data_IF_108790331444
#
_entry.id   IF_108790331444
#
_cell.length_a   1.000
_cell.length_b   1.000
_cell.length_c   1.000
_cell.angle_alpha   90.00
_cell.angle_beta   90.00
_cell.angle_gamma   90.00
#
_symmetry.space_group_name_H-M   'P 1'
#
loop_
_entity.id
_entity.type
_entity.pdbx_description
1 polymer ?
#
# COMPACT_ATOMS: atom_id res chain seq x y z
N UNK A 1 -23.36 1.63 3.66
CA UNK A 1 -21.81 2.27 3.40
C UNK A 1 -22.49 2.99 1.88
N UNK A 2 -22.32 4.35 1.56
CA UNK A 2 -22.06 4.64 -0.05
C UNK A 2 -20.77 4.44 -0.37
N UNK A 3 -20.99 2.98 -1.30
CA UNK A 3 -19.98 2.32 -1.93
C UNK A 3 -20.27 2.41 -3.52
N UNK A 4 -18.95 2.64 -4.54
CA UNK A 4 -19.43 2.55 -5.62
C UNK A 4 -18.35 1.00 -6.14
N UNK A 5 -19.02 0.47 -6.71
CA UNK A 5 -18.37 -1.38 -7.52
C UNK A 5 -18.20 -0.95 -8.86
N UNK A 6 -16.97 -1.17 -9.74
CA UNK A 6 -16.52 -1.28 -10.97
C UNK A 6 -16.35 -2.02 -11.00
N UNK A 7 -16.74 -3.11 -12.45
CA UNK A 7 -16.41 -4.48 -12.70
C UNK A 7 -15.86 -4.79 -14.22
N UNK A 8 -15.00 -5.59 -14.19
CA UNK A 8 -14.73 -6.34 -15.63
C UNK A 8 -14.77 -7.61 -15.67
N UNK A 9 -14.24 -8.54 -16.78
CA UNK A 9 -14.69 -9.88 -16.79
C UNK A 9 -13.42 -10.28 -15.43
N UNK A 10 -13.72 -11.08 -14.72
CA UNK A 10 -13.09 -11.96 -13.63
C UNK A 10 -12.40 -11.18 -12.82
N UNK A 11 -12.62 -9.96 -12.46
CA UNK A 11 -12.63 -8.78 -11.45
C UNK A 11 -13.29 -7.46 -11.12
N UNK A 12 -13.39 -7.38 -9.65
CA UNK A 12 -14.39 -6.52 -9.34
C UNK A 12 -13.41 -5.75 -8.21
N UNK A 13 -14.23 -4.30 -7.95
CA UNK A 13 -13.63 -3.17 -6.84
C UNK A 13 -14.23 -2.25 -6.53
N UNK A 14 -14.47 -2.57 -5.22
CA UNK A 14 -15.62 -1.44 -4.54
C UNK A 14 -14.79 0.08 -3.84
N UNK A 15 -15.33 0.78 -4.06
CA UNK A 15 -15.06 2.09 -3.52
C UNK A 15 -15.63 2.44 -2.45
N UNK A 16 -15.56 2.86 -1.51
CA UNK A 16 -16.06 3.64 -0.50
C UNK A 16 -15.75 5.25 -0.70
N UNK A 17 -16.97 5.88 -1.31
CA UNK A 17 -16.82 7.24 -1.31
C UNK A 17 -16.90 8.05 0.25
N UNK A 18 -16.74 7.64 1.17
CA UNK A 18 -17.10 8.63 2.63
C UNK A 18 -15.31 8.83 2.50
N UNK A 19 -14.49 8.36 1.89
CA UNK A 19 -12.84 7.57 2.88
C UNK A 19 -12.30 7.65 1.18
N UNK A 20 -12.51 7.03 0.47
CA UNK A 20 -11.59 7.22 -1.02
C UNK A 20 -10.80 5.52 -0.78
N UNK A 21 -11.27 4.71 0.32
CA UNK A 21 -11.01 3.13 0.25
C UNK A 21 -11.29 2.16 -0.78
N UNK A 22 -10.46 1.68 -1.29
CA UNK A 22 -10.53 0.43 -1.98
C UNK A 22 -11.24 -0.64 -1.02
N UNK A 23 -12.64 -0.90 -0.72
CA UNK A 23 -13.25 -1.69 0.73
C UNK A 23 -13.21 -3.02 0.82
N UNK A 24 -13.36 -3.47 -1.18
CA UNK A 24 -13.23 -4.52 -1.30
C UNK A 24 -12.22 -4.86 -2.62
N UNK A 25 -12.09 -5.98 -2.81
CA UNK A 25 -11.59 -5.97 -4.08
C UNK A 25 -11.26 -8.07 -3.83
N UNK A 26 -12.40 -8.28 -5.47
CA UNK A 26 -12.53 -9.69 -6.05
C UNK A 26 -11.92 -10.07 -6.99
N UNK A 27 -11.32 -11.11 -7.32
CA UNK A 27 -10.46 -12.06 -8.16
C UNK A 27 -10.88 -13.15 -8.89
N UNK A 28 -11.80 -13.59 -9.77
CA UNK A 28 -12.00 -14.80 -10.29
C UNK A 28 -10.93 -15.41 -10.96
N UNK A 29 -10.79 -17.06 -10.45
CA UNK A 29 -9.18 -17.31 -10.50
C UNK A 29 -9.30 -18.48 -10.49
N UNK A 30 -9.63 -19.60 -11.39
CA UNK A 30 -9.40 -21.24 -11.11
C UNK A 30 -10.86 -21.89 -10.52
N UNK A 31 -12.16 -21.08 -10.52
CA UNK A 31 -13.17 -21.67 -9.87
C UNK A 31 -13.46 -21.13 -8.68
N UNK A 32 -12.34 -20.26 -8.38
CA UNK A 32 -12.02 -19.47 -6.49
C UNK A 32 -12.18 -17.92 -7.12
N UNK A 33 -13.04 -17.53 -6.04
CA UNK A 33 -12.79 -16.13 -5.77
C UNK A 33 -11.67 -15.69 -4.34
N UNK A 34 -10.75 -15.04 -5.23
CA UNK A 34 -9.91 -14.46 -4.02
C UNK A 34 -9.73 -13.18 -3.59
N UNK A 35 -9.79 -12.69 -2.30
CA UNK A 35 -9.69 -11.52 -1.83
C UNK A 35 -8.51 -10.94 -1.12
N UNK A 36 -8.13 -10.28 -1.86
CA UNK A 36 -6.43 -9.81 -1.28
C UNK A 36 -6.48 -8.73 -0.07
N UNK A 37 -7.22 -8.15 -0.24
CA UNK A 37 -7.65 -7.19 0.84
C UNK A 37 -8.02 -7.10 2.21
N UNK A 38 -7.64 -6.85 3.09
CA UNK A 38 -8.02 -6.76 4.61
C UNK A 38 -9.45 -5.80 4.93
N UNK A 39 -10.25 -5.86 5.56
CA UNK A 39 -10.95 -5.53 6.32
C UNK A 39 -10.99 -5.28 8.00
N UNK A 40 -10.93 -4.01 8.58
CA UNK A 40 -10.50 -3.97 9.83
C UNK A 40 -11.85 -4.78 10.76
N UNK A 41 -11.87 -5.55 11.87
CA UNK A 41 -12.82 -6.03 12.29
C UNK A 41 -14.07 -5.26 12.92
N UNK A 42 -13.59 -4.15 13.35
CA UNK A 42 -14.65 -3.25 14.03
C UNK A 42 -15.51 -1.82 12.51
N UNK A 43 -15.00 -2.12 11.72
CA UNK A 43 -15.87 -1.80 10.19
C UNK A 43 -17.44 -1.87 10.45
N UNK A 44 -17.85 -1.11 10.34
CA UNK A 44 -19.62 -1.47 10.41
C UNK A 44 -20.18 -1.36 11.64
N UNK A 45 -19.27 -1.22 12.69
CA UNK A 45 -19.51 -1.52 14.40
C UNK A 45 -20.63 0.20 14.92
N UNK A 46 -20.93 0.39 15.52
CA UNK A 46 -21.84 1.55 15.41
C UNK A 46 -21.08 2.92 16.35
N UNK A 47 -20.66 3.88 15.91
CA UNK A 47 -20.33 4.89 15.76
C UNK A 47 -19.67 5.62 17.07
N UNK A 48 -20.89 5.17 18.47
CA UNK A 48 -20.72 5.52 19.52
C UNK A 48 -19.48 4.19 20.13
N UNK A 49 -19.51 2.78 19.37
CA UNK A 49 -18.80 2.07 20.60
C UNK A 49 -17.49 2.31 20.05
N UNK A 50 -17.17 3.35 19.21
CA UNK A 50 -15.78 3.56 18.66
C UNK A 50 -15.03 5.03 19.94
N UNK A 51 -14.08 5.04 20.25
CA UNK A 51 -13.26 6.31 20.36
C UNK A 51 -13.89 7.59 19.62
N UNK A 52 -14.26 8.36 20.17
CA UNK A 52 -14.67 9.54 19.41
C UNK A 52 -13.71 10.55 18.14
N UNK A 53 -12.10 10.07 18.82
CA UNK A 53 -11.32 11.51 18.14
C UNK A 53 -10.97 10.13 17.04
N UNK A 54 -11.41 9.23 16.48
CA UNK A 54 -10.68 8.31 15.65
C UNK A 54 -10.94 9.24 13.84
N UNK A 55 -10.24 9.39 13.44
CA UNK A 55 -9.91 9.68 11.82
C UNK A 55 -10.91 8.99 11.39
N UNK A 56 -12.30 9.18 10.35
CA UNK A 56 -12.71 8.28 9.49
C UNK A 56 -12.29 7.56 8.66
N UNK A 57 -11.29 7.38 8.27
CA UNK A 57 -10.40 6.21 7.34
C UNK A 57 -10.37 5.39 8.44
N UNK A 58 -9.91 5.66 9.63
CA UNK A 58 -9.63 4.64 10.50
C UNK A 58 -10.57 4.34 11.40
N UNK A 59 -12.14 4.66 11.15
CA UNK A 59 -13.63 3.96 11.83
C UNK A 59 -13.97 3.02 10.00
N UNK A 60 -13.37 3.03 8.98
CA UNK A 60 -13.84 2.56 7.76
C UNK A 60 -12.52 2.03 7.28
N UNK A 61 -11.79 1.26 7.89
CA UNK A 61 -10.36 0.90 7.89
C UNK A 61 -10.31 -0.14 6.96
N UNK A 62 -10.08 -0.30 5.45
CA UNK A 62 -10.46 -1.61 4.61
C UNK A 62 -9.71 -1.25 3.54
N UNK A 63 -9.17 -2.09 2.93
CA UNK A 63 -8.20 -2.98 1.72
C UNK A 63 -7.06 -1.61 1.42
N UNK A 64 -7.22 -0.92 0.90
CA UNK A 64 -6.05 0.23 -0.31
C UNK A 64 -7.11 1.80 0.21
N UNK A 65 -5.99 2.43 0.70
CA UNK A 65 -6.27 3.74 0.74
C UNK A 65 -5.03 4.58 0.21
N UNK A 66 -5.41 5.91 -0.44
CA UNK A 66 -4.17 7.17 -0.50
C UNK A 66 -3.72 7.72 0.89
N UNK A 67 -2.55 8.07 1.47
CA UNK A 67 -2.11 8.81 1.79
C UNK A 67 -1.57 9.88 1.14
N UNK A 68 -2.47 11.37 1.79
CA UNK A 68 -1.69 12.71 1.06
C UNK A 68 -1.99 13.37 2.02
N UNK A 69 -1.16 14.19 3.05
CA UNK A 69 0.00 13.54 3.37
C UNK A 69 0.14 12.14 4.02
N UNK A 70 1.65 11.17 3.72
CA UNK A 70 1.55 10.36 4.47
C UNK A 70 2.03 10.51 5.67
N UNK A 71 1.27 9.70 6.75
CA UNK A 71 1.46 10.07 8.37
C UNK A 71 1.04 10.97 8.52
N UNK A 72 1.79 11.60 9.18
CA UNK A 72 0.85 12.74 10.39
C UNK A 72 0.73 14.23 9.02
N UNK A 73 -0.37 14.96 9.56
CA UNK A 73 -0.64 15.61 8.61
C UNK A 73 -0.52 17.52 9.68
N UNK A 74 1.16 17.40 9.66
CA UNK A 74 1.63 18.60 9.98
C UNK A 74 2.31 19.74 9.80
N UNK A 75 1.87 19.94 8.23
CA UNK A 75 2.21 21.17 7.22
C UNK A 75 0.74 22.15 7.06
N UNK A 76 -0.42 20.86 6.60
CA UNK A 76 -1.45 21.46 6.10
C UNK A 76 -2.49 20.46 7.36
N UNK A 77 -3.24 21.45 8.19
CA UNK A 77 -4.13 20.33 9.12
C UNK A 77 -5.28 19.50 8.76
N UNK A 78 -4.87 18.04 8.69
CA UNK A 78 -5.99 17.44 8.83
C UNK A 78 -5.82 15.96 9.52
N UNK A 79 -6.53 14.89 9.47
CA UNK A 79 -6.79 14.05 10.33
C UNK A 79 -5.38 12.80 9.59
N UNK A 80 -5.10 12.19 10.56
CA UNK A 80 -3.86 11.28 9.79
C UNK A 80 -4.10 10.85 8.66
N UNK A 81 -3.08 10.62 7.71
CA UNK A 81 -2.82 9.96 6.08
C UNK A 81 -3.96 11.63 5.54
N UNK A 82 -3.95 12.53 5.87
CA UNK A 82 -4.43 13.38 5.33
C UNK A 82 -5.84 13.25 4.96
N UNK A 83 -6.96 14.32 3.97
CA UNK A 83 -8.08 14.34 3.44
C UNK A 83 -7.99 13.09 2.69
N UNK A 84 -7.19 12.40 1.30
CA UNK A 84 -7.56 11.84 0.93
C UNK A 84 -7.86 9.82 1.18
N UNK A 85 -7.33 9.96 2.53
CA UNK A 85 -8.37 8.85 3.06
C UNK A 85 -9.09 9.46 4.43
N UNK A 86 -9.83 10.24 4.36
CA UNK A 86 -10.17 10.87 5.45
C UNK A 86 -11.77 12.02 4.95
N UNK A 87 -11.86 11.80 3.39
CA UNK A 87 -12.77 12.58 3.35
C UNK A 87 -13.87 12.15 1.88
N UNK A 88 -15.04 12.89 1.59
CA UNK A 88 -15.73 12.47 0.34
C UNK A 88 -15.16 11.88 -0.71
N UNK A 89 -15.61 11.22 -1.85
CA UNK A 89 -15.25 11.77 -2.98
C UNK A 89 -16.17 11.75 -3.96
N UNK A 90 -16.76 12.75 -4.91
CA UNK A 90 -17.38 12.13 -5.90
C UNK A 90 -17.28 11.72 -7.29
N UNK A 91 -17.91 10.36 -7.69
CA UNK A 91 -17.89 10.20 -8.89
C UNK A 91 -17.95 11.03 -10.21
N UNK A 92 -16.87 11.63 -10.70
CA UNK A 92 -16.71 12.24 -11.66
C UNK A 92 -17.01 11.61 -13.06
N UNK A 93 -16.41 10.28 -13.47
CA UNK A 93 -16.97 9.41 -14.96
C UNK A 93 -17.00 7.80 -14.11
N UNK A 94 -17.78 6.94 -14.74
CA UNK A 94 -17.90 5.62 -14.62
C UNK A 94 -18.54 4.95 -15.99
N UNK A 95 -18.06 4.12 -16.31
CA UNK A 95 -17.85 3.45 -17.56
C UNK A 95 -17.26 2.59 -18.61
N UNK A 96 -17.42 1.81 -19.10
CA UNK A 96 -16.77 1.08 -19.64
C UNK A 96 -15.83 1.48 -21.08
N UNK A 97 -14.85 1.10 -21.12
CA UNK A 97 -13.83 1.06 -22.01
C UNK A 97 -13.34 0.41 -23.01
N UNK A 98 -12.32 0.45 -24.08
CA UNK A 98 -12.61 -1.13 -24.91
C UNK A 98 -11.71 -2.22 -23.80
N UNK A 99 -12.14 -2.98 -24.03
CA UNK A 99 -11.56 -3.97 -23.06
C UNK A 99 -11.99 -3.93 -21.27
N UNK A 100 -12.36 -3.57 -21.00
CA UNK A 100 -12.52 -3.20 -19.73
C UNK A 100 -13.81 -2.05 -18.89
N UNK A 101 -13.01 -1.25 -17.72
CA UNK A 101 -13.77 -0.93 -17.28
C UNK A 101 -13.01 0.32 -16.51
N UNK A 102 -13.29 1.91 -16.73
CA UNK A 102 -12.63 2.94 -16.02
C UNK A 102 -13.64 3.70 -14.76
N UNK A 103 -13.20 4.65 -13.80
CA UNK A 103 -14.18 5.16 -13.11
C UNK A 103 -13.47 6.11 -12.31
N UNK A 104 -13.65 7.66 -12.63
CA UNK A 104 -12.51 8.41 -11.82
C UNK A 104 -13.63 9.28 -10.93
N UNK A 105 -12.88 9.26 -9.85
CA UNK A 105 -13.41 9.99 -8.65
C UNK A 105 -12.56 11.25 -7.90
N UNK A 106 -13.19 12.72 -7.63
CA UNK A 106 -13.01 13.61 -7.08
C UNK A 106 -12.90 13.53 -5.85
N UNK A 107 -11.62 13.78 -4.89
CA UNK A 107 -11.75 14.32 -3.25
C UNK A 107 -12.06 15.93 -3.74
N UNK A 108 -13.83 15.63 -2.28
CA UNK A 108 -14.19 16.83 -2.10
C UNK A 108 -13.96 18.00 -2.05
N UNK A 109 -12.75 17.74 -1.21
CA UNK A 109 -11.30 18.36 0.11
C UNK A 109 -10.07 18.47 -1.10
N UNK A 110 -9.76 19.67 -1.26
CA UNK A 110 -8.20 20.35 -1.34
C UNK A 110 -7.57 19.90 -0.55
N UNK A 111 -6.05 19.40 -0.90
CA UNK A 111 -4.91 18.99 -0.12
C UNK A 111 -3.55 19.95 -0.80
N UNK A 112 -3.20 20.51 0.24
CA UNK A 112 -2.00 21.61 -0.22
C UNK A 112 -2.56 22.48 -1.04
N UNK A 113 -4.18 22.82 -1.90
CA UNK A 113 -4.40 23.50 -2.66
C UNK A 113 -4.64 22.70 -3.70
N UNK A 114 -4.52 21.87 -3.76
CA UNK A 114 -4.63 21.04 -5.50
C UNK A 114 -5.97 20.48 -5.28
N UNK A 115 -6.45 20.11 -6.63
CA UNK A 115 -7.96 18.97 -6.68
C UNK A 115 -7.25 17.83 -7.07
N UNK A 116 -7.40 17.08 -6.08
CA UNK A 116 -7.15 15.11 -6.50
C UNK A 116 -7.94 14.17 -6.72
N UNK A 117 -7.75 13.60 -8.33
CA UNK A 117 -8.36 12.34 -8.76
C UNK A 117 -7.63 11.21 -8.33
N UNK A 118 -9.17 10.25 -7.96
CA UNK A 118 -8.44 8.84 -8.32
C UNK A 118 -9.29 8.49 -9.09
N UNK A 119 -8.22 7.11 -10.53
CA UNK A 119 -8.51 6.82 -11.30
C UNK A 119 -8.44 5.49 -11.56
N UNK A 120 -9.41 4.78 -11.59
CA UNK A 120 -9.05 3.41 -11.46
C UNK A 120 -9.87 2.61 -12.48
N UNK A 121 -8.95 1.31 -12.67
CA UNK A 121 -8.78 1.21 -14.19
C UNK A 121 -8.99 -0.69 -14.01
N UNK A 122 -10.11 -1.19 -14.50
CA UNK A 122 -9.67 -2.59 -15.00
C UNK A 122 -9.92 -2.81 -15.68
N UNK A 123 -9.16 -4.28 -16.65
CA UNK A 123 -8.95 -4.63 -17.97
C UNK A 123 -9.68 -5.92 -17.87
N UNK A 124 -10.10 -6.53 -18.52
CA UNK A 124 -10.58 -8.00 -19.32
C UNK A 124 -9.85 -9.10 -18.63
N UNK A 125 -10.25 -10.12 -17.93
CA UNK A 125 -9.21 -11.05 -17.75
C UNK A 125 -7.87 -10.63 -17.00
N UNK A 126 -7.64 -9.36 -16.76
CA UNK A 126 -6.44 -9.31 -15.75
C UNK A 126 -6.93 -9.41 -14.57
N UNK A 127 -6.07 -9.75 -13.61
CA UNK A 127 -6.57 -9.95 -12.12
C UNK A 127 -6.05 -8.71 -11.21
N UNK A 128 -5.65 -7.67 -11.67
CA UNK A 128 -5.24 -6.71 -11.17
C UNK A 128 -5.97 -5.42 -11.32
N UNK A 129 -6.07 -4.64 -10.54
CA UNK A 129 -6.21 -3.51 -10.15
C UNK A 129 -5.28 -2.02 -10.11
N UNK A 130 -5.56 -1.39 -11.53
CA UNK A 130 -4.86 -0.32 -12.27
C UNK A 130 -5.38 1.06 -11.44
N UNK A 131 -4.15 2.11 -10.61
CA UNK A 131 -4.62 3.00 -10.06
C UNK A 131 -3.95 3.94 -10.36
N UNK A 132 -4.15 4.94 -10.66
CA UNK A 132 -3.79 6.63 -10.72
C UNK A 132 -4.10 7.43 -9.71
N UNK A 133 -3.35 8.56 -9.02
CA UNK A 133 -3.79 9.21 -8.56
C UNK A 133 -2.67 11.02 -8.86
N UNK A 134 -3.90 11.85 -9.46
CA UNK A 134 -3.35 13.33 -9.64
C UNK A 134 -3.84 14.24 -9.08
N UNK A 135 -2.69 15.20 -8.67
CA UNK A 135 -2.73 16.43 -8.08
C UNK A 135 -2.56 17.60 -8.96
N UNK A 136 -3.68 18.10 -9.42
CA UNK A 136 -3.66 19.54 -10.14
C UNK A 136 -3.57 20.48 -9.17
N UNK A 137 -2.87 21.60 -10.11
CA UNK A 137 -2.24 22.78 -9.20
C UNK A 137 -1.94 22.42 -7.21
N UNK A 138 -2.20 23.67 -6.88
CA UNK A 138 -1.49 23.49 -5.11
C UNK A 138 -0.29 24.48 -5.23
N UNK A 139 0.28 23.93 -3.55
CA UNK A 139 1.52 25.10 -3.75
C UNK A 139 2.63 24.12 -2.96
N UNK A 140 3.75 24.35 -2.52
CA UNK A 140 4.64 23.58 -1.91
C UNK A 140 4.97 22.31 -2.25
N UNK A 141 4.82 21.19 -1.39
CA UNK A 141 5.22 19.55 -1.69
C UNK A 141 4.53 18.47 -0.67
N UNK A 142 3.94 17.64 -1.12
CA UNK A 142 2.74 16.48 -0.88
C UNK A 142 3.62 14.82 -0.54
N UNK A 143 3.89 14.49 0.62
CA UNK A 143 4.27 12.98 0.69
C UNK A 143 3.16 11.81 0.61
N UNK A 144 3.59 11.01 -0.59
CA UNK A 144 2.17 10.08 -0.73
C UNK A 144 2.52 8.76 -0.09
N UNK A 145 1.91 7.82 0.13
CA UNK A 145 2.25 6.50 -0.04
C UNK A 145 0.51 5.89 -0.56
N UNK A 146 0.76 4.89 -1.06
CA UNK A 146 -0.54 4.01 -0.88
C UNK A 146 -0.65 2.92 -0.13
N UNK A 147 -1.68 2.40 0.43
CA UNK A 147 -1.75 1.76 1.85
C UNK A 147 -2.42 0.51 1.55
N UNK A 148 -2.22 -0.53 0.30
CA UNK A 148 -2.95 -2.06 0.49
C UNK A 148 -2.04 -2.53 2.15
N UNK A 149 -3.87 -3.12 2.39
CA UNK A 149 -3.29 -4.20 3.88
C UNK A 149 -4.18 -5.46 3.24
N UNK A 150 -3.32 -6.40 3.96
CA UNK A 150 -3.90 -7.97 3.27
C UNK A 150 -3.80 -8.64 4.91
N UNK A 151 -5.15 -9.30 4.54
CA UNK A 151 -4.59 -10.26 6.04
C UNK A 151 -3.81 -11.69 5.55
N UNK A 152 -3.24 -12.27 6.24
CA UNK A 152 -2.22 -13.11 6.84
C UNK A 152 -2.31 -14.49 7.68
N UNK A 153 -3.30 -14.73 7.40
CA UNK A 153 -4.05 -15.93 8.72
C UNK A 153 -3.52 -17.04 9.36
N UNK A 154 -2.45 -17.68 8.25
CA UNK A 154 -2.26 -18.52 8.64
C UNK A 154 -0.73 -18.16 8.03
N UNK A 155 -0.62 -17.00 8.33
CA UNK A 155 1.33 -15.91 7.73
C UNK A 155 1.76 -16.32 6.53
N UNK A 156 2.86 -16.39 6.23
CA UNK A 156 2.92 -16.51 4.82
C UNK A 156 4.96 -16.00 4.49
N UNK A 157 5.33 -15.84 3.30
CA UNK A 157 6.67 -15.70 2.70
C UNK A 157 6.10 -14.35 1.98
N UNK A 158 7.29 -13.29 2.00
CA UNK A 158 7.45 -12.38 1.19
C UNK A 158 8.37 -12.15 0.04
N UNK A 159 8.47 -11.90 -1.20
CA UNK A 159 9.54 -11.57 -1.75
C UNK A 159 9.28 -9.97 -2.51
N UNK A 160 10.22 -9.22 -2.72
CA UNK A 160 10.43 -8.03 -3.03
C UNK A 160 11.16 -7.99 -4.45
N UNK A 161 11.25 -6.89 -5.21
CA UNK A 161 12.57 -6.00 -6.21
C UNK A 161 13.29 -6.01 -5.41
N UNK A 162 14.56 -6.12 -6.23
CA UNK A 162 15.62 -5.99 -4.84
C UNK A 162 15.93 -4.18 -4.34
N UNK A 163 16.16 -4.09 -2.89
CA UNK A 163 16.30 -3.19 -2.19
C UNK A 163 17.74 -2.86 -1.59
N UNK A 164 17.73 -1.49 -1.29
CA UNK A 164 19.17 -0.99 -1.14
C UNK A 164 19.48 -1.15 0.67
N UNK A 165 18.02 -0.84 1.58
CA UNK A 165 18.06 -0.87 2.70
C UNK A 165 16.77 -0.86 3.05
N UNK A 166 16.81 -1.61 4.89
CA UNK A 166 15.76 -1.54 5.54
C UNK A 166 15.74 -0.82 6.60
N UNK A 167 15.31 0.10 7.27
CA UNK A 167 15.35 1.29 8.35
C UNK A 167 13.87 1.48 8.86
N UNK A 168 14.24 1.21 10.59
CA UNK A 168 12.96 0.85 11.36
C UNK A 168 12.85 2.75 11.63
N UNK A 169 12.14 3.68 12.10
CA UNK A 169 11.99 4.60 12.65
C UNK A 169 12.68 4.95 13.95
N UNK A 170 12.96 6.24 14.43
CA UNK A 170 14.31 6.45 15.99
C UNK A 170 13.22 6.12 16.85
N UNK A 171 11.59 5.33 17.23
CA UNK A 171 10.52 5.11 17.98
C UNK A 171 9.87 3.99 17.37
N UNK A 172 9.43 3.20 17.94
CA UNK A 172 8.31 2.11 17.53
C UNK A 172 7.09 2.95 17.52
N UNK A 173 5.80 1.82 16.81
CA UNK A 173 4.82 2.56 16.82
C UNK A 173 3.92 2.35 18.08
N UNK A 174 4.19 1.13 19.05
CA UNK A 174 3.73 1.48 20.52
C UNK A 174 4.97 1.14 21.67
N UNK A 175 5.66 2.15 21.87
CA UNK A 175 6.79 2.44 22.45
C UNK A 175 6.46 2.05 24.09
N UNK A 176 4.70 2.22 24.43
CA UNK A 176 3.92 2.20 25.85
C UNK A 176 3.80 0.38 25.73
N UNK A 177 4.49 0.07 26.81
CA UNK A 177 4.31 -1.59 26.91
C UNK A 177 2.97 -1.76 27.61
N UNK A 178 2.22 -1.00 28.35
CA UNK A 178 1.05 -1.21 28.76
C UNK A 178 -0.14 -1.12 27.91
N UNK A 179 0.02 0.00 26.52
CA UNK A 179 -0.60 0.02 25.46
C UNK A 179 -0.23 -0.83 24.44
N UNK A 180 0.93 -1.66 24.17
CA UNK A 180 1.11 -2.64 23.27
C UNK A 180 2.39 -3.45 23.04
N UNK A 181 2.82 -3.31 22.01
CA UNK A 181 4.39 -3.80 21.52
C UNK A 181 4.81 -3.95 20.77
N UNK A 182 5.99 -4.44 20.36
CA UNK A 182 6.80 -4.41 18.49
C UNK A 182 8.17 -5.17 19.08
N UNK A 183 8.10 -5.98 17.86
CA UNK A 183 9.72 -6.75 17.52
C UNK A 183 10.99 -6.57 17.28
N UNK A 184 10.69 -6.02 16.89
CA UNK A 184 12.02 -5.21 15.45
C UNK A 184 12.95 -4.35 16.53
N UNK A 185 13.94 -4.03 16.15
CA UNK A 185 14.74 -2.96 16.95
C UNK A 185 14.38 -1.52 16.30
N UNK A 186 14.58 -0.71 17.08
CA UNK A 186 13.97 0.96 17.34
C UNK A 186 14.83 2.02 17.90
N UNK A 187 15.87 2.51 17.00
CA UNK A 187 15.80 2.56 15.67
C UNK A 187 17.03 1.28 15.20
N UNK A 188 16.64 0.75 13.75
CA UNK A 188 17.78 0.20 13.16
C UNK A 188 17.98 -0.27 11.92
N UNK A 189 18.85 -0.23 11.45
CA UNK A 189 19.63 -0.34 9.77
C UNK A 189 20.13 -1.69 9.29
N UNK A 190 19.72 -2.46 7.84
CA UNK A 190 20.24 -3.61 7.69
C UNK A 190 20.22 -3.78 6.39
N UNK A 191 20.81 -4.61 5.22
CA UNK A 191 21.10 -4.26 4.36
C UNK A 191 20.51 -6.13 3.92
N UNK A 192 20.36 -6.97 4.35
CA UNK A 192 20.25 -7.64 4.44
C UNK A 192 18.29 -8.28 5.06
N UNK A 193 17.60 -8.62 4.28
CA UNK A 193 16.53 -8.62 4.85
C UNK A 193 15.80 -9.92 5.52
N UNK A 194 17.06 -10.72 5.58
CA UNK A 194 17.06 -12.33 6.45
C UNK A 194 17.51 -12.27 7.58
N UNK A 195 18.16 -10.74 8.02
CA UNK A 195 18.76 -10.41 9.35
C UNK A 195 18.52 -9.31 9.62
N UNK A 196 17.42 -9.07 10.25
CA UNK A 196 17.01 -7.83 10.24
C UNK A 196 17.11 -7.67 11.95
N UNK A 197 18.01 -6.81 12.29
CA UNK A 197 18.02 -6.78 14.08
C UNK A 197 16.84 -6.68 15.03
N UNK A 198 16.12 -7.17 16.27
CA UNK A 198 15.23 -7.22 17.13
C UNK A 198 15.31 -6.65 18.53
N UNK A 199 14.06 -6.34 18.96
CA UNK A 199 14.72 -5.67 20.00
C UNK A 199 15.05 -6.51 21.24
N UNK A 200 15.01 -7.85 21.45
CA UNK A 200 15.15 -8.60 22.20
C UNK A 200 16.63 -9.00 21.52
N UNK A 201 17.25 -8.87 21.17
CA UNK A 201 18.71 -9.48 20.55
C UNK A 201 18.59 -10.16 19.48
N UNK A 202 19.36 -10.51 19.02
CA UNK A 202 19.55 -11.59 17.64
C UNK A 202 18.92 -10.71 16.52
N UNK A 203 18.29 -11.70 15.27
CA UNK A 203 18.00 -10.59 13.92
C UNK A 203 16.23 -11.82 13.43
N UNK A 204 15.58 -11.14 12.96
CA UNK A 204 14.66 -12.09 12.14
C UNK A 204 14.29 -12.02 10.72
N UNK A 205 13.73 -12.86 10.21
CA UNK A 205 13.73 -12.78 8.64
C UNK A 205 12.52 -11.96 8.18
N UNK A 206 12.34 -10.70 7.64
CA UNK A 206 11.20 -9.94 7.42
C UNK A 206 10.34 -10.42 6.23
N UNK A 207 11.59 -11.68 5.44
CA UNK A 207 10.49 -12.30 4.23
C UNK A 207 9.55 -13.19 4.90
N UNK A 208 9.67 -13.15 6.32
CA UNK A 208 8.43 -14.69 6.86
C UNK A 208 7.80 -13.92 7.79
N UNK A 209 6.37 -14.03 7.30
CA UNK A 209 5.10 -13.42 8.21
C UNK A 209 4.98 -14.36 9.02
N UNK A 210 5.33 -14.09 10.33
CA UNK A 210 4.96 -15.28 11.47
C UNK A 210 3.91 -14.94 12.14
N UNK A 211 2.96 -15.35 12.35
CA UNK A 211 1.71 -15.04 13.20
C UNK A 211 1.81 -14.89 14.73
N UNK A 212 2.48 -16.12 15.20
CA UNK A 212 3.02 -16.22 16.54
C UNK A 212 3.72 -14.70 16.96
N UNK A 213 4.41 -14.19 16.02
CA UNK A 213 5.09 -12.63 16.98
C UNK A 213 4.15 -11.55 17.11
N UNK A 214 3.16 -11.51 17.51
CA UNK A 214 1.98 -10.60 18.31
C UNK A 214 2.53 -9.40 17.93
N UNK A 215 2.98 -8.29 17.16
CA UNK A 215 3.56 -7.10 16.84
C UNK A 215 2.80 -6.20 16.59
N UNK A 216 2.91 -4.86 16.73
CA UNK A 216 2.98 -3.49 15.72
C UNK A 216 4.30 -3.31 15.56
N UNK A 217 4.62 -3.59 13.81
CA UNK A 217 5.88 -2.83 13.81
C UNK A 217 5.78 -1.67 12.51
N UNK A 218 6.48 -1.05 12.10
CA UNK A 218 6.82 -0.21 10.81
C UNK A 218 8.35 -0.40 10.82
N UNK A 219 8.69 -0.44 9.22
CA UNK A 219 10.14 -0.35 8.33
C UNK A 219 9.91 -0.17 7.61
N UNK A 220 10.71 0.66 6.81
CA UNK A 220 11.08 1.26 5.48
C UNK A 220 12.29 0.73 4.57
N UNK A 221 11.40 0.43 3.08
CA UNK A 221 12.54 -0.44 2.32
C UNK A 221 12.94 0.25 1.71
N UNK A 222 13.76 1.00 1.02
CA UNK A 222 14.48 1.66 -0.15
C UNK A 222 14.78 0.94 -1.51
N UNK A 223 14.08 0.99 -2.16
CA UNK A 223 14.32 0.39 -3.70
C UNK A 223 16.12 0.23 -4.14
N UNK A 224 16.55 -0.58 -4.84
CA UNK A 224 17.48 -0.67 -5.85
C UNK A 224 17.85 0.15 -6.79
N UNK A 225 17.88 0.22 -7.62
CA UNK A 225 17.70 -0.13 -8.96
C UNK A 225 17.95 -1.14 -9.56
N UNK A 226 17.29 -1.88 -10.48
CA UNK A 226 17.20 -3.00 -11.04
C UNK A 226 16.60 -2.62 -12.37
N UNK A 227 15.92 -1.34 -13.09
CA UNK A 227 15.90 -1.56 -14.45
C UNK A 227 14.16 -1.49 -14.85
N UNK A 228 13.38 -1.93 -13.11
CA UNK A 228 11.61 -2.95 -13.63
C UNK A 228 11.43 -2.08 -12.71
N UNK A 229 9.69 -2.33 -12.59
CA UNK A 229 8.58 -2.04 -11.59
C UNK A 229 9.28 -2.60 -9.97
N UNK A 230 9.02 -1.61 -8.99
CA UNK A 230 9.39 -2.33 -7.31
C UNK A 230 8.31 -2.81 -7.35
N UNK A 231 8.41 -4.29 -6.61
CA UNK A 231 7.52 -5.17 -6.42
C UNK A 231 6.92 -5.45 -5.19
N UNK A 232 6.23 -6.06 -4.54
CA UNK A 232 6.18 -7.06 -3.00
C UNK A 232 5.47 -7.66 -3.63
N UNK A 233 5.37 -9.15 -3.50
CA UNK A 233 4.65 -10.08 -3.46
C UNK A 233 4.82 -11.20 -2.34
N UNK A 234 3.34 -11.75 -1.81
CA UNK A 234 3.43 -12.42 -0.50
C UNK A 234 2.49 -13.71 -0.70
N UNK A 235 3.07 -14.41 -0.70
CA UNK A 235 2.61 -15.80 -0.54
C UNK A 235 1.85 -16.18 0.79
N UNK A 236 0.39 -16.00 0.43
CA UNK A 236 -0.12 -16.41 1.44
C UNK A 236 -0.85 -17.77 1.94
N UNK A 237 0.07 -18.47 3.53
CA UNK A 237 -0.45 -19.87 3.74
C UNK A 237 -1.79 -20.05 3.45
N UNK A 238 -2.63 -19.62 4.58
CA UNK A 238 -4.23 -19.92 4.74
C UNK A 238 -4.61 -19.73 3.51
N UNK A 239 -4.83 -18.60 2.69
CA UNK A 239 -5.37 -18.37 1.45
C UNK A 239 -5.25 -18.94 0.31
N UNK A 240 -3.67 -19.44 0.12
CA UNK A 240 -3.54 -20.08 -1.25
C UNK A 240 -3.42 -19.15 -2.41
N UNK A 241 -2.80 -18.06 -2.24
CA UNK A 241 -2.88 -17.04 -2.93
C UNK A 241 -1.43 -16.59 -3.14
N UNK A 242 -1.65 -15.61 -4.21
CA UNK A 242 -0.07 -14.49 -4.23
C UNK A 242 -0.83 -13.25 -4.47
N UNK A 243 -0.62 -12.21 -3.44
CA UNK A 243 -1.29 -10.55 -3.50
C UNK A 243 0.05 -10.14 -4.22
N UNK A 244 -0.07 -9.29 -5.55
CA UNK A 244 1.05 -8.77 -5.96
C UNK A 244 0.82 -7.18 -6.04
N UNK A 245 1.43 -6.49 -5.64
CA UNK A 245 2.10 -5.42 -5.44
C UNK A 245 3.03 -4.52 -6.35
N UNK A 246 2.52 -3.67 -7.04
CA UNK A 246 3.61 -2.93 -8.41
C UNK A 246 2.97 -1.39 -8.07
N UNK A 247 4.21 -1.23 -8.23
CA UNK A 247 4.55 0.52 -8.93
C UNK A 247 5.79 0.87 -9.69
N UNK A 248 6.01 2.12 -10.20
CA UNK A 248 7.20 2.92 -10.81
C UNK A 248 8.22 3.39 -9.16
N UNK A 249 9.33 2.92 -9.24
CA UNK A 249 10.00 2.77 -8.63
C UNK A 249 10.50 4.60 -8.31
N UNK A 250 10.92 5.11 -9.59
CA UNK A 250 10.84 6.38 -9.99
C UNK A 250 9.69 7.14 -9.63
N UNK A 251 8.63 6.99 -9.48
CA UNK A 251 7.28 7.73 -8.85
C UNK A 251 7.22 7.71 -6.95
N UNK A 252 7.61 5.87 -6.64
CA UNK A 252 7.63 5.86 -5.37
C UNK A 252 8.45 5.14 -5.20
N UNK A 253 9.47 5.42 -4.34
CA UNK A 253 10.81 5.10 -4.35
C UNK A 253 10.80 4.55 -2.90
N UNK A 254 10.26 4.24 -2.13
CA UNK A 254 10.11 3.39 -0.77
C UNK A 254 9.09 2.44 -0.31
N UNK A 255 8.89 1.03 0.05
CA UNK A 255 8.03 -0.05 0.10
C UNK A 255 8.17 0.24 1.81
N UNK A 256 7.15 1.20 2.69
CA UNK A 256 6.96 0.83 4.14
C UNK A 256 6.04 -0.37 4.41
N UNK A 257 6.46 -1.60 5.66
CA UNK A 257 6.04 -1.95 6.32
C UNK A 257 4.91 -2.31 6.84
N UNK A 258 4.10 -2.05 7.37
CA UNK A 258 3.43 -1.78 7.82
C UNK A 258 2.97 -3.25 9.09
N UNK A 259 3.14 -3.44 10.25
CA UNK A 259 3.05 -4.99 10.65
C UNK A 259 1.40 -4.44 11.80
N UNK A 260 0.61 -5.59 11.63
CA UNK A 260 -0.20 -5.13 12.93
C UNK A 260 -1.22 -6.76 12.87
N UNK A 261 -0.43 -6.80 13.92
CA UNK A 261 -0.75 -8.28 14.64
C UNK A 261 -1.32 -8.12 15.80
N UNK A 262 -2.31 -7.91 15.81
CA UNK A 262 -2.99 -7.61 17.48
C UNK A 262 -2.03 -7.31 18.55
N UNK A 263 -1.16 -6.43 18.43
CA UNK A 263 -0.15 -5.92 19.42
C UNK A 263 -0.56 -4.35 19.84
N UNK A 264 -1.20 -3.75 19.34
CA UNK A 264 -2.58 -2.93 20.35
C UNK A 264 -3.24 -3.37 20.98
N UNK A 265 -3.40 -3.31 22.42
CA UNK A 265 -4.16 -3.35 23.65
C UNK A 265 -5.42 -2.17 23.45
N UNK A 266 -5.41 -1.48 23.12
CA UNK A 266 -6.56 -0.19 23.23
C UNK A 266 -7.71 -0.33 21.99
N UNK A 267 -8.71 0.44 22.01
CA UNK A 267 -9.87 0.35 21.22
C UNK A 267 -9.51 1.38 20.18
N UNK A 268 -9.63 1.02 18.51
CA UNK A 268 -11.04 -0.07 18.40
C UNK A 268 -9.90 -1.18 17.97
N UNK A 269 -8.53 -0.94 18.10
CA UNK A 269 -7.75 -2.41 18.22
C UNK A 269 -7.72 -3.78 18.69
N UNK A 270 -7.69 -3.23 20.13
CA UNK A 270 -8.40 -4.14 21.16
C UNK A 270 -8.03 -5.57 20.97
N UNK A 271 -6.61 -5.73 20.54
CA UNK A 271 -5.54 -7.35 20.21
C UNK A 271 -6.51 -7.61 18.95
N UNK A 272 -7.57 -7.34 18.17
CA UNK A 272 -8.31 -7.77 16.90
C UNK A 272 -8.20 -7.35 15.78
N UNK A 273 -7.32 -6.79 15.92
CA UNK A 273 -6.78 -6.86 14.49
C UNK A 273 -4.92 -7.06 14.17
N UNK A 274 -5.76 -8.68 13.94
CA UNK A 274 -4.57 -10.19 13.69
C UNK A 274 -4.15 -10.03 12.54
N UNK A 275 -3.07 -10.75 12.32
CA UNK A 275 -2.20 -10.97 11.23
C UNK A 275 -2.53 -9.89 9.99
N UNK A 276 -2.22 -9.01 10.13
CA UNK A 276 -2.55 -7.83 8.95
C UNK A 276 -1.04 -7.05 8.58
N UNK A 277 -1.08 -6.97 7.04
CA UNK A 277 0.06 -6.46 6.66
C UNK A 277 -0.21 -5.21 5.82
N UNK A 278 0.38 -4.20 6.27
CA UNK A 278 0.04 -3.36 5.20
C UNK A 278 1.38 -3.03 4.38
N UNK A 279 1.27 -2.68 2.84
CA UNK A 279 2.55 -2.22 2.17
C UNK A 279 2.39 -1.15 1.33
N UNK A 280 3.23 -0.20 1.96
CA UNK A 280 2.48 1.36 1.65
C UNK A 280 3.64 1.95 0.84
N UNK A 281 3.63 1.39 -0.55
CA UNK A 281 4.08 2.49 -1.20
C UNK A 281 4.10 3.68 -1.76
N UNK A 282 5.24 4.27 -1.42
CA UNK A 282 4.80 5.93 -1.58
C UNK A 282 6.45 6.62 -1.75
N UNK A 283 6.17 7.97 -2.03
CA UNK A 283 7.76 8.83 -1.87
C UNK A 283 7.01 9.99 -0.67
N UNK A 284 7.90 8.96 0.41
CA UNK A 284 7.62 10.09 1.68
C UNK A 284 8.67 9.25 2.90
N UNK A 285 9.20 10.33 3.92
CA UNK A 285 9.50 9.89 4.87
C UNK A 285 8.43 9.75 6.31
N UNK A 286 8.63 9.45 7.32
CA UNK A 286 7.32 9.22 8.37
C UNK A 286 7.17 10.89 8.83
N UNK A 287 5.65 11.13 8.29
CA UNK A 287 5.62 12.42 8.56
C UNK A 287 5.50 13.53 7.67
N UNK A 288 4.54 14.48 7.12
CA UNK A 288 4.33 15.30 6.22
C UNK A 288 5.24 16.74 6.40
N UNK A 289 5.67 17.12 7.43
CA UNK A 289 6.81 18.13 7.34
C UNK A 289 8.13 17.52 7.56
N UNK A 290 8.10 16.42 8.16
CA UNK A 290 9.67 15.39 8.28
C UNK A 290 9.85 15.23 6.67
N UNK A 291 8.54 14.48 6.06
CA UNK A 291 9.53 14.18 4.53
C UNK A 291 9.53 15.60 3.47
N UNK A 292 8.84 16.97 3.60
CA UNK A 292 9.41 18.22 3.16
C UNK A 292 11.17 18.73 3.64
N UNK A 293 10.88 18.71 5.17
CA UNK A 293 12.69 18.83 5.53
C UNK A 293 13.55 17.81 5.25
N UNK A 294 14.90 17.96 6.27
CA UNK A 294 15.92 17.27 5.90
C UNK A 294 15.47 16.29 6.35
N UNK A 295 16.24 15.46 6.12
CA UNK A 295 15.61 13.72 6.22
C UNK A 295 16.45 12.61 5.98
N UNK A 296 16.92 11.34 6.29
CA UNK A 296 17.59 10.75 6.50
C UNK A 296 17.64 10.06 4.58
N UNK A 297 16.56 10.07 4.10
CA UNK A 297 15.78 9.38 3.08
C UNK A 297 16.47 10.18 1.83
N UNK A 298 16.57 11.26 2.09
CA UNK A 298 17.39 12.83 1.09
C UNK A 298 18.32 12.36 0.89
N UNK A 299 19.32 11.90 2.63
CA UNK A 299 20.66 11.83 2.62
C UNK A 299 20.81 10.65 1.65
N UNK A 300 20.07 9.95 1.51
CA UNK A 300 20.70 8.71 0.34
C UNK A 300 19.92 8.19 -0.91
N UNK A 301 19.94 9.73 -1.22
CA UNK A 301 19.30 10.43 -2.64
C UNK A 301 17.84 10.17 -3.18
N UNK A 302 17.46 9.44 -1.92
CA UNK A 302 15.80 9.03 -2.27
C UNK A 302 14.97 10.59 -2.19
N UNK A 303 14.00 10.36 -3.17
CA UNK A 303 12.95 11.63 -2.98
C UNK A 303 11.77 11.01 -2.02
N UNK A 304 11.26 12.22 -1.14
CA UNK A 304 10.27 12.55 -0.25
C UNK A 304 9.05 12.95 -0.03
N UNK A 305 9.02 13.71 -1.24
CA UNK A 305 7.74 14.76 -2.15
C UNK A 305 7.60 14.81 -3.36
N UNK A 306 6.52 15.09 -3.72
CA UNK A 306 6.02 15.30 -5.01
C UNK A 306 5.98 17.18 -5.04
N UNK A 307 6.74 18.05 -5.99
CA UNK A 307 6.19 20.04 -5.75
C UNK A 307 4.89 20.03 -6.14
N UNK A 308 4.48 20.52 -5.85
CA UNK A 308 2.76 21.06 -6.19
C UNK A 308 3.23 22.61 -6.47
N UNK A 309 2.61 23.15 -7.52
CA UNK A 309 2.55 24.45 -8.17
C UNK A 309 0.98 24.71 -8.93
N UNK A 310 0.79 26.06 -8.89
CA UNK A 310 -0.28 26.18 -9.76
C UNK A 310 -0.01 26.12 -11.53
N UNK A 311 -0.84 25.63 -12.42
CA UNK A 311 -0.81 25.32 -13.38
C UNK A 311 0.29 23.85 -14.09
N UNK A 312 0.36 23.10 -13.15
CA UNK A 312 1.03 21.88 -13.03
C UNK A 312 0.02 20.50 -12.46
N UNK A 313 0.49 19.57 -12.89
CA UNK A 313 -0.09 18.65 -12.03
C UNK A 313 0.99 17.41 -11.83
N UNK A 314 0.80 16.54 -10.76
CA UNK A 314 1.65 15.48 -10.52
C UNK A 314 0.94 13.95 -10.51
N UNK A 315 1.26 13.04 -11.28
CA UNK A 315 0.32 11.85 -11.51
C UNK A 315 1.58 10.48 -10.64
N UNK A 316 1.27 10.02 -9.89
CA UNK A 316 1.60 8.63 -9.84
C UNK A 316 1.07 6.94 -9.84
N UNK A 317 1.82 6.28 -10.21
CA UNK A 317 0.86 4.37 -10.47
C UNK A 317 0.95 3.64 -9.24
N UNK A 318 -0.07 3.05 -9.23
CA UNK A 318 0.36 2.06 -8.48
C UNK A 318 -0.69 0.49 -8.52
N UNK A 319 -0.44 -0.56 -8.60
CA UNK A 319 -0.91 -1.50 -9.18
C UNK A 319 -1.47 -2.88 -8.15
N UNK A 320 -2.47 -3.61 -7.90
CA UNK A 320 -2.88 -4.29 -6.63
C UNK A 320 -3.28 -5.74 -7.82
N UNK A 321 -2.73 -6.92 -7.35
CA UNK A 321 -3.41 -8.32 -7.65
C UNK A 321 -3.12 -9.27 -6.95
N UNK A 322 -4.20 -10.23 -6.99
CA UNK A 322 -3.96 -11.49 -6.82
C UNK A 322 -4.03 -12.63 -7.64
N UNK A 323 -3.61 -13.21 -8.08
CA UNK A 323 -4.13 -14.79 -8.30
C UNK A 323 -3.14 -16.29 -7.38
N UNK A 324 -4.10 -17.12 -8.04
CA UNK A 324 -3.99 -18.55 -6.89
C UNK A 324 -2.38 -18.98 -6.86
N UNK A 325 -2.05 -19.84 -5.51
CA UNK A 325 -0.99 -19.94 -5.53
C UNK A 325 -0.82 -20.86 -4.11
N UNK A 326 -0.54 -21.83 -4.63
CA UNK A 326 -0.28 -23.04 -3.66
C UNK A 326 1.57 -23.59 -3.01
N UNK A 327 2.29 -22.58 -3.87
CA UNK A 327 3.51 -22.99 -3.40
C UNK A 327 3.89 -22.12 -1.94
N UNK A 328 4.60 -23.14 -0.99
CA UNK A 328 5.36 -22.08 0.06
C UNK A 328 6.18 -20.90 -0.25
N UNK A 329 7.06 -21.36 -1.25
CA UNK A 329 8.04 -20.19 -1.43
C UNK A 329 7.21 -19.14 -2.22
N UNK A 330 7.24 -17.69 -2.62
CA UNK A 330 6.72 -16.28 -3.49
C UNK A 330 7.76 -16.49 -4.44
N UNK A 331 7.77 -16.31 -5.74
CA UNK A 331 8.59 -15.74 -6.80
C UNK A 331 10.18 -15.15 -6.63
N UNK A 332 11.12 -15.71 -6.95
CA UNK A 332 12.44 -15.49 -7.03
C UNK A 332 12.60 -13.97 -7.67
N UNK A 333 12.02 -13.68 -8.65
CA UNK A 333 11.85 -12.70 -9.80
C UNK A 333 10.46 -12.44 -10.62
N UNK A 334 10.53 -11.20 -11.23
CA UNK A 334 9.09 -10.95 -11.51
C UNK A 334 10.10 -9.93 -12.88
N UNK A 335 9.12 -9.92 -14.16
CA UNK A 335 9.70 -10.01 -15.39
C UNK A 335 8.35 -8.64 -15.92
N UNK A 336 8.16 -7.41 -16.39
CA UNK A 336 7.43 -6.83 -17.02
C UNK A 336 7.15 -6.86 -18.68
N UNK A 337 6.67 -6.72 -19.31
CA UNK A 337 6.91 -6.09 -20.96
C UNK A 337 5.92 -7.78 -21.89
N UNK A 338 5.57 -7.19 -22.98
CA UNK A 338 4.55 -8.07 -24.05
C UNK A 338 3.41 -8.09 -23.55
N UNK A 339 2.66 -7.15 -22.65
CA UNK A 339 1.19 -7.25 -21.68
C UNK A 339 1.21 -8.28 -21.31
N UNK A 340 1.91 -8.72 -20.16
CA UNK A 340 1.90 -9.55 -19.27
C UNK A 340 3.04 -9.17 -18.19
N UNK A 341 3.20 -9.79 -17.13
CA UNK A 341 3.80 -10.01 -15.67
C UNK A 341 4.42 -11.69 -15.69
N UNK A 342 5.42 -11.99 -15.45
CA UNK A 342 6.34 -12.89 -15.49
C UNK A 342 6.55 -13.28 -14.43
N UNK A 343 6.35 -14.44 -13.60
CA UNK A 343 6.72 -14.87 -12.00
C UNK A 343 7.39 -15.59 -12.18
N UNK A 344 8.81 -15.90 -11.81
CA UNK A 344 10.29 -16.42 -11.59
C UNK A 344 10.20 -17.34 -10.49
N UNK A 345 10.25 -18.81 -10.11
CA UNK A 345 10.63 -19.43 -9.18
C UNK A 345 11.58 -19.62 -9.17
N UNK A 346 12.18 -20.43 -7.57
CA UNK A 346 13.05 -20.65 -7.44
C UNK A 346 13.91 -21.57 -8.10
N UNK A 347 13.53 -22.17 -9.15
CA UNK A 347 13.93 -23.74 -9.80
C UNK A 347 13.88 -23.18 -11.09
N UNK A 348 13.83 -21.74 -11.59
CA UNK A 348 13.89 -21.48 -12.91
C UNK A 348 12.44 -21.35 -13.56
N UNK A 349 11.51 -22.56 -12.83
CA UNK A 349 9.96 -21.87 -13.32
C UNK A 349 9.58 -20.90 -13.36
N UNK A 350 8.88 -20.80 -14.61
CA UNK A 350 7.75 -19.48 -14.97
C UNK A 350 6.40 -19.84 -15.20
N UNK A 351 5.09 -18.21 -14.81
CA UNK A 351 4.81 -18.09 -15.11
C UNK A 351 3.73 -16.74 -15.69
N UNK A 352 3.24 -16.73 -16.60
CA UNK A 352 2.87 -15.49 -17.15
C UNK A 352 1.36 -15.15 -16.74
N UNK A 353 1.18 -13.64 -16.61
CA UNK A 353 -0.29 -13.53 -16.01
C UNK A 353 -0.77 -12.28 -17.03
N UNK A 354 -1.67 -11.71 -17.37
CA UNK A 354 -2.13 -10.55 -18.28
C UNK A 354 -1.88 -9.40 -17.41
N UNK A 355 -1.08 -8.80 -18.08
CA UNK A 355 -0.66 -7.14 -17.15
C UNK A 355 -0.78 -6.27 -18.14
N UNK A 356 -1.00 -5.09 -17.91
CA UNK A 356 -0.68 -3.61 -18.89
C UNK A 356 0.79 -3.21 -18.32
N UNK A 357 1.88 -3.50 -19.21
CA UNK A 357 2.94 -3.28 -18.73
C UNK A 357 3.88 -1.78 -19.63
N UNK A 358 2.44 -1.32 -19.80
CA UNK A 358 2.84 0.47 -20.09
C UNK A 358 2.39 0.68 -18.93
N UNK A 359 1.58 0.70 -17.98
CA UNK A 359 0.43 1.53 -17.16
C UNK A 359 1.47 1.94 -16.29
N UNK A 360 2.66 1.11 -15.74
CA UNK A 360 3.80 1.95 -14.66
C UNK A 360 4.94 2.37 -15.57
N UNK A 361 4.57 2.79 -16.83
CA UNK A 361 5.75 4.08 -17.26
C UNK A 361 6.98 3.48 -17.13
N UNK A 362 7.47 2.46 -16.65
CA UNK A 362 8.69 2.34 -16.68
C UNK A 362 10.00 2.79 -17.44
N UNK A 363 11.11 3.17 -17.19
CA UNK A 363 11.86 3.96 -17.94
C UNK A 363 11.32 5.63 -18.75
N UNK A 364 9.99 5.68 -18.47
CA UNK A 364 9.75 6.73 -18.73
C UNK A 364 9.59 8.41 -18.00
N UNK A 365 10.04 9.11 -18.69
CA UNK A 365 10.22 10.45 -17.51
C UNK A 365 9.04 10.77 -17.36
N UNK A 366 9.13 10.59 -15.79
CA UNK A 366 7.77 11.37 -15.37
C UNK A 366 7.48 12.87 -15.81
N UNK A 367 6.12 12.93 -16.31
CA UNK A 367 5.75 14.50 -16.75
C UNK A 367 5.92 15.43 -15.50
N UNK A 368 6.93 16.27 -15.80
CA UNK A 368 7.17 17.59 -14.39
C UNK A 368 5.76 18.65 -14.36
#
# INVERSE_FOLDING_TARGET
MNTVTISAKGISVSLDLAVGHIAAMEVEAGGRVLKPLHRAPWVGSPRETLPENLPEGTVRLSGDFLCAPFSTSDVEAAPLHGWTANSEWDVVENGAIAGGWRAVFRLRRKVMGAAVDKILTLRDNHPFLYQEHIFSGGSGAISVAHHPMTAMQGGGRLAFSPKRLAVTPATPLEPDPARGRFRLAYPARATDLTHFPIAAGGTADLTDYRMEDRREDFITLVEADHGGPGWTALARRAEQDLVLVLKNPAELPVTMLWFSNGGRDYAPWSGRHIGVLGIEDGRAAVGHAASLGDNWLKHEGVATAFALAEGRSVSFRHVIGAVPFADTEPPSGLESGDGRVRLVATDGSARDIAFDSDFLRIGRSVPA
#
